data_IF_544426672981
#
_entry.id   IF_544426672981
#
_cell.length_a   1.000
_cell.length_b   1.000
_cell.length_c   1.000
_cell.angle_alpha   90.00
_cell.angle_beta   90.00
_cell.angle_gamma   90.00
#
_symmetry.space_group_name_H-M   'P 1'
#
loop_
_entity.id
_entity.type
_entity.pdbx_description
1 polymer ?
#
# COMPACT_ATOMS: atom_id res chain seq x y z
N UNK A 1 -31.96 34.96 -13.79
CA UNK A 1 -30.80 35.22 -13.01
C UNK A 1 -30.73 34.01 -11.54
N UNK A 2 -31.50 34.72 -10.71
CA UNK A 2 -31.82 33.63 -9.27
C UNK A 2 -32.18 32.40 -9.22
N UNK A 3 -32.78 31.54 -10.19
CA UNK A 3 -33.26 30.58 -10.74
C UNK A 3 -32.23 30.09 -11.32
N UNK A 4 -31.20 30.38 -12.17
CA UNK A 4 -30.39 29.86 -13.26
C UNK A 4 -29.07 29.41 -12.20
N UNK A 5 -29.02 30.65 -11.46
CA UNK A 5 -28.28 30.25 -9.98
C UNK A 5 -28.37 29.00 -9.10
N UNK A 6 -29.43 29.07 -8.93
CA UNK A 6 -30.80 27.99 -8.18
C UNK A 6 -29.76 26.77 -8.82
N UNK A 7 -30.28 26.28 -9.85
CA UNK A 7 -29.89 25.39 -11.15
C UNK A 7 -29.17 24.71 -10.58
N UNK A 8 -28.01 25.65 -10.98
CA UNK A 8 -26.61 25.63 -11.28
C UNK A 8 -25.71 24.81 -9.81
N UNK A 9 -26.32 25.51 -8.48
CA UNK A 9 -26.05 25.17 -7.56
C UNK A 9 -26.19 23.74 -6.64
N UNK A 10 -27.72 23.40 -7.43
CA UNK A 10 -28.62 21.48 -7.65
C UNK A 10 -27.42 21.13 -8.24
N UNK A 11 -26.85 21.40 -9.71
CA UNK A 11 -26.43 20.82 -9.82
C UNK A 11 -24.87 20.17 -9.65
N UNK A 12 -24.53 21.12 -8.94
CA UNK A 12 -22.95 21.00 -8.32
C UNK A 12 -23.18 20.10 -7.21
N UNK A 13 -24.24 20.02 -6.68
CA UNK A 13 -24.76 19.04 -5.74
C UNK A 13 -24.64 17.94 -6.08
N UNK A 14 -25.84 17.45 -7.15
CA UNK A 14 -25.69 16.05 -7.73
C UNK A 14 -24.52 16.03 -8.43
N UNK A 15 -23.39 16.72 -8.34
CA UNK A 15 -22.23 16.11 -9.54
C UNK A 15 -21.66 15.60 -8.53
N UNK A 16 -21.37 16.33 -6.79
CA UNK A 16 -20.93 16.50 -6.06
C UNK A 16 -21.26 14.60 -5.10
N UNK A 17 -22.44 14.07 -5.10
CA UNK A 17 -23.41 13.00 -4.98
C UNK A 17 -23.13 11.61 -6.22
N UNK A 18 -22.72 12.06 -7.41
CA UNK A 18 -22.71 11.00 -8.57
C UNK A 18 -21.06 10.51 -8.36
N UNK A 19 -19.60 11.57 -7.99
CA UNK A 19 -18.57 11.55 -7.79
C UNK A 19 -18.50 10.35 -6.53
N UNK A 20 -19.47 10.87 -5.62
CA UNK A 20 -19.37 10.10 -4.34
C UNK A 20 -19.84 8.39 -4.50
N UNK A 21 -21.53 8.18 -5.15
CA UNK A 21 -21.99 7.39 -5.51
C UNK A 21 -21.00 6.67 -6.51
N UNK A 22 -20.32 7.39 -7.66
CA UNK A 22 -19.16 6.03 -8.29
C UNK A 22 -17.82 5.85 -7.52
N UNK A 23 -17.54 6.76 -6.59
CA UNK A 23 -16.27 6.06 -6.13
C UNK A 23 -15.88 5.63 -4.73
N UNK A 24 -17.24 5.63 -4.05
CA UNK A 24 -17.19 5.54 -2.61
C UNK A 24 -18.24 4.28 -1.94
N UNK A 25 -19.07 4.37 -3.04
CA UNK A 25 -20.46 3.06 -2.91
C UNK A 25 -20.43 2.32 -3.85
N UNK A 26 -20.01 0.93 -3.24
CA UNK A 26 -20.27 -0.44 -3.65
C UNK A 26 -21.35 -1.36 -3.26
N UNK A 27 -22.07 -1.80 -4.48
CA UNK A 27 -23.67 -1.82 -4.58
C UNK A 27 -23.20 -3.38 -4.58
N UNK A 28 -24.06 -4.22 -4.00
CA UNK A 28 -23.84 -5.41 -4.40
C UNK A 28 -24.45 -6.14 -5.65
N UNK A 29 -24.84 -5.27 -6.50
CA UNK A 29 -24.93 -5.33 -7.83
C UNK A 29 -24.49 -4.53 -9.18
N UNK A 30 -23.20 -4.63 -9.47
CA UNK A 30 -22.65 -3.69 -10.03
C UNK A 30 -23.19 -3.36 -11.54
N UNK A 31 -24.23 -3.74 -11.97
CA UNK A 31 -25.09 -3.34 -12.90
C UNK A 31 -26.13 -2.17 -12.48
N UNK A 32 -26.45 -2.60 -11.38
CA UNK A 32 -27.59 -1.46 -11.10
C UNK A 32 -26.53 -0.16 -10.54
N UNK A 33 -25.38 -0.16 -9.76
CA UNK A 33 -24.73 0.92 -9.77
C UNK A 33 -24.51 1.75 -10.61
N UNK A 34 -24.27 0.79 -11.93
CA UNK A 34 -23.83 1.25 -13.31
C UNK A 34 -24.75 2.24 -13.81
N UNK A 35 -26.31 1.58 -13.82
CA UNK A 35 -27.49 2.21 -14.49
C UNK A 35 -27.73 3.35 -13.39
N UNK A 36 -27.67 3.74 -11.98
CA UNK A 36 -27.79 4.74 -11.42
C UNK A 36 -27.20 6.10 -11.44
N UNK A 37 -25.69 5.67 -11.41
CA UNK A 37 -24.62 6.58 -12.40
C UNK A 37 -25.18 7.05 -13.35
N UNK A 38 -25.47 6.30 -14.60
CA UNK A 38 -25.80 6.31 -16.11
C UNK A 38 -27.05 7.65 -15.98
N UNK A 39 -27.98 6.90 -14.84
CA UNK A 39 -29.12 7.50 -14.67
C UNK A 39 -28.99 9.17 -14.40
N UNK A 40 -27.91 9.08 -13.08
CA UNK A 40 -27.61 10.83 -12.23
C UNK A 40 -27.11 11.33 -13.24
N UNK A 41 -25.87 10.90 -14.13
CA UNK A 41 -25.97 11.68 -15.32
C UNK A 41 -26.41 12.55 -16.30
N UNK A 42 -27.25 11.55 -16.49
CA UNK A 42 -28.63 12.23 -17.53
C UNK A 42 -29.19 13.23 -16.91
N UNK A 43 -29.41 13.08 -15.24
CA UNK A 43 -29.92 13.87 -14.44
C UNK A 43 -29.52 15.60 -14.33
N UNK A 44 -28.09 15.14 -14.43
CA UNK A 44 -27.48 16.78 -14.08
C UNK A 44 -27.27 16.95 -15.45
N UNK A 45 -27.09 16.33 -16.78
CA UNK A 45 -26.69 16.82 -18.42
C UNK A 45 -27.93 17.60 -18.06
N UNK A 46 -29.48 17.34 -17.81
CA UNK A 46 -30.84 17.69 -18.26
C UNK A 46 -30.71 19.22 -17.47
N UNK A 47 -30.25 19.01 -16.39
CA UNK A 47 -30.38 20.20 -15.40
C UNK A 47 -29.72 21.25 -15.83
N UNK A 48 -28.61 21.30 -16.52
CA UNK A 48 -27.74 22.19 -17.11
C UNK A 48 -28.87 23.92 -17.38
N UNK A 49 -28.94 24.43 -17.25
CA UNK A 49 -29.78 25.53 -17.80
C UNK A 49 -28.91 26.21 -18.81
N UNK A 50 -30.05 26.30 -19.83
CA UNK A 50 -29.17 27.01 -21.51
C UNK A 50 -28.29 28.57 -21.29
N UNK A 51 -29.25 29.02 -20.31
CA UNK A 51 -28.52 29.95 -20.10
C UNK A 51 -27.12 30.50 -19.38
N UNK A 52 -26.45 29.19 -18.30
CA UNK A 52 -25.38 28.79 -18.05
C UNK A 52 -23.70 29.25 -19.32
N UNK A 53 -22.77 29.75 -18.41
CA UNK A 53 -21.74 30.22 -19.07
C UNK A 53 -21.38 29.26 -19.63
N UNK A 54 -20.91 29.42 -20.94
CA UNK A 54 -20.56 28.26 -21.86
C UNK A 54 -19.62 27.30 -21.69
N UNK A 55 -18.55 28.18 -20.97
CA UNK A 55 -17.70 27.27 -20.33
C UNK A 55 -18.32 26.83 -19.47
N UNK A 56 -18.74 26.87 -18.26
CA UNK A 56 -19.42 26.35 -16.99
C UNK A 56 -19.79 25.16 -17.51
N UNK A 57 -21.11 25.32 -18.40
CA UNK A 57 -22.13 24.13 -18.91
C UNK A 57 -21.63 23.08 -19.68
N UNK A 58 -20.13 23.61 -20.38
CA UNK A 58 -19.38 22.72 -20.92
C UNK A 58 -18.17 21.74 -20.04
N UNK A 59 -18.10 22.66 -19.02
CA UNK A 59 -17.24 21.65 -17.69
C UNK A 59 -18.35 20.94 -16.83
N UNK A 60 -19.42 21.53 -16.78
CA UNK A 60 -20.68 20.40 -15.65
C UNK A 60 -21.45 19.05 -16.18
N UNK A 61 -21.12 19.55 -17.97
CA UNK A 61 -21.24 18.12 -19.03
C UNK A 61 -20.47 16.94 -18.93
N UNK A 62 -18.99 17.61 -19.36
CA UNK A 62 -17.83 17.01 -19.67
C UNK A 62 -17.68 16.23 -17.84
N UNK A 63 -18.06 16.81 -17.09
CA UNK A 63 -17.40 16.21 -15.84
C UNK A 63 -18.58 14.95 -15.25
N UNK A 64 -19.62 15.38 -15.27
CA UNK A 64 -20.84 14.85 -15.22
C UNK A 64 -20.39 13.36 -16.37
N UNK A 65 -20.26 12.87 -17.67
CA UNK A 65 -20.30 12.24 -18.56
C UNK A 65 -18.43 11.30 -18.41
N UNK A 66 -17.36 12.08 -17.38
CA UNK A 66 -16.79 11.73 -17.03
C UNK A 66 -16.62 10.40 -15.63
N UNK A 67 -17.69 10.41 -15.08
CA UNK A 67 -18.13 9.25 -13.88
C UNK A 67 -17.93 8.21 -14.38
N UNK A 68 -18.07 7.86 -15.59
CA UNK A 68 -18.15 6.31 -15.96
C UNK A 68 -16.57 5.60 -16.07
N UNK A 69 -16.14 4.36 -15.87
CA UNK A 69 -14.84 4.03 -15.44
C UNK A 69 -13.99 4.02 -17.35
N UNK A 70 -14.83 4.12 -17.85
CA UNK A 70 -14.09 3.71 -19.63
C UNK A 70 -13.92 5.51 -20.00
N UNK A 71 -13.14 5.20 -21.13
CA UNK A 71 -12.52 6.44 -21.46
C UNK A 71 -13.77 7.19 -22.71
N UNK A 72 -14.22 8.59 -22.51
CA UNK A 72 -15.49 8.95 -23.07
C UNK A 72 -14.90 10.26 -23.97
N UNK A 73 -15.26 9.87 -25.09
CA UNK A 73 -14.64 10.71 -26.51
C UNK A 73 -15.89 12.21 -26.47
N UNK A 74 -17.22 11.59 -25.75
CA UNK A 74 -18.24 13.39 -25.58
C UNK A 74 -17.31 13.92 -24.15
N UNK A 75 -17.24 13.58 -23.42
CA UNK A 75 -16.38 13.98 -22.19
C UNK A 75 -15.53 15.03 -22.21
N UNK A 76 -14.55 14.30 -22.79
CA UNK A 76 -13.00 14.90 -23.28
C UNK A 76 -13.44 16.12 -24.71
N UNK A 77 -14.36 15.78 -25.28
CA UNK A 77 -15.00 17.19 -26.32
C UNK A 77 -15.53 18.57 -25.21
N UNK A 78 -16.34 17.85 -24.30
CA UNK A 78 -16.85 19.59 -23.39
C UNK A 78 -16.00 19.81 -22.53
N UNK A 79 -14.80 18.92 -21.71
CA UNK A 79 -13.85 19.45 -20.93
C UNK A 79 -13.26 20.33 -22.01
N UNK A 80 -12.66 19.93 -23.34
CA UNK A 80 -11.74 20.73 -23.85
C UNK A 80 -12.34 21.84 -24.56
N UNK A 81 -13.43 21.96 -25.06
CA UNK A 81 -14.22 23.30 -24.94
C UNK A 81 -14.51 24.09 -23.53
N UNK A 82 -14.53 23.27 -22.42
CA UNK A 82 -14.65 24.34 -21.12
C UNK A 82 -13.28 25.01 -20.73
N UNK A 83 -12.26 24.26 -21.61
CA UNK A 83 -10.83 24.86 -21.47
C UNK A 83 -10.53 25.95 -21.88
N UNK A 84 -11.24 25.48 -23.90
CA UNK A 84 -10.65 26.50 -24.30
C UNK A 84 -11.87 27.99 -24.50
N UNK A 85 -12.90 27.98 -23.98
CA UNK A 85 -14.10 28.80 -23.64
C UNK A 85 -13.14 29.66 -22.48
N UNK A 86 -12.97 28.92 -20.98
CA UNK A 86 -12.02 29.45 -20.36
C UNK A 86 -10.88 29.18 -19.67
N UNK A 87 -9.73 29.39 -20.47
CA UNK A 87 -8.82 29.22 -19.98
C UNK A 87 -8.40 29.62 -18.03
N UNK A 88 -8.96 29.43 -17.54
CA UNK A 88 -8.57 30.07 -16.06
C UNK A 88 -9.99 29.32 -14.93
N UNK A 89 -10.23 28.25 -15.93
CA UNK A 89 -11.37 27.57 -15.31
C UNK A 89 -10.75 25.91 -14.68
N UNK A 90 -10.01 26.10 -13.84
CA UNK A 90 -9.01 25.19 -13.12
C UNK A 90 -9.32 23.68 -13.10
N UNK A 91 -10.56 24.21 -12.47
CA UNK A 91 -11.71 22.73 -12.34
C UNK A 91 -11.64 21.94 -13.76
N UNK A 92 -12.04 22.60 -14.67
CA UNK A 92 -12.00 22.30 -15.79
C UNK A 92 -10.54 21.57 -16.73
N UNK A 93 -9.06 22.15 -16.38
CA UNK A 93 -8.25 21.77 -16.85
C UNK A 93 -8.02 19.93 -15.78
N UNK A 94 -8.29 19.86 -14.69
CA UNK A 94 -8.02 18.80 -13.36
C UNK A 94 -9.30 17.65 -13.74
N UNK A 95 -10.45 18.41 -14.04
CA UNK A 95 -11.31 17.15 -15.18
C UNK A 95 -10.69 16.86 -16.50
N UNK A 96 -10.11 17.47 -17.08
CA UNK A 96 -9.54 17.01 -18.69
C UNK A 96 -8.40 15.98 -18.19
N UNK A 97 -7.71 16.15 -17.16
CA UNK A 97 -6.67 15.31 -16.77
C UNK A 97 -7.09 14.03 -16.39
N UNK A 98 -8.56 14.16 -15.77
CA UNK A 98 -8.97 12.79 -14.98
C UNK A 98 -9.62 12.17 -16.35
N UNK A 99 -9.50 12.64 -17.22
CA UNK A 99 -10.68 12.02 -18.28
C UNK A 99 -9.43 11.37 -19.39
N UNK A 100 -8.47 12.17 -19.59
CA UNK A 100 -7.62 11.36 -20.15
C UNK A 100 -6.50 10.95 -19.71
N UNK A 101 -6.72 10.71 -18.30
CA UNK A 101 -5.75 10.01 -17.64
C UNK A 101 -6.56 8.08 -17.85
N UNK A 102 -7.65 7.70 -18.52
CA UNK A 102 -8.34 6.81 -18.82
C UNK A 102 -7.83 6.15 -20.32
N UNK A 103 -6.86 6.92 -21.03
CA UNK A 103 -6.13 6.47 -22.29
C UNK A 103 -5.11 6.12 -21.78
N UNK A 104 -4.40 5.47 -22.44
CA UNK A 104 -2.41 4.20 -22.42
C UNK A 104 -1.59 5.46 -22.23
N UNK A 105 -2.23 6.36 -23.08
CA UNK A 105 -0.99 7.66 -23.09
C UNK A 105 -1.67 8.65 -22.29
N UNK A 106 -0.63 9.09 -20.78
CA UNK A 106 -0.89 9.48 -19.66
C UNK A 106 0.14 11.36 -20.01
N UNK A 107 0.47 11.23 -20.72
CA UNK A 107 1.45 12.74 -21.02
C UNK A 107 0.46 13.55 -21.51
N UNK A 108 -0.63 13.59 -22.17
CA UNK A 108 -1.40 14.73 -22.06
C UNK A 108 -2.35 14.92 -20.24
N UNK A 109 -2.65 13.59 -20.17
CA UNK A 109 -3.37 13.91 -18.85
C UNK A 109 -2.17 14.44 -17.46
N UNK A 110 -0.98 14.45 -17.39
CA UNK A 110 0.34 15.26 -16.91
C UNK A 110 0.05 16.63 -17.26
N UNK A 111 0.18 17.23 -18.36
CA UNK A 111 0.27 18.27 -18.97
C UNK A 111 -1.43 19.39 -18.66
N UNK A 112 -2.33 18.65 -18.72
CA UNK A 112 -3.57 18.92 -17.79
C UNK A 112 -3.91 19.41 -16.60
N UNK A 113 -3.04 18.46 -15.81
CA UNK A 113 -2.61 18.96 -14.14
C UNK A 113 -1.80 19.90 -13.87
N UNK A 114 -0.66 19.68 -15.07
CA UNK A 114 0.23 20.71 -14.58
C UNK A 114 -0.09 22.36 -15.07
N UNK A 115 -1.06 22.37 -15.76
CA UNK A 115 -1.55 23.51 -16.26
C UNK A 115 -2.78 24.12 -14.97
N UNK A 116 -3.61 22.75 -14.60
CA UNK A 116 -4.10 23.58 -13.24
C UNK A 116 -3.47 23.93 -12.21
N UNK A 117 -2.14 23.52 -12.02
CA UNK A 117 -1.66 24.09 -10.27
C UNK A 117 -1.06 24.85 -10.68
N UNK A 118 -0.43 25.70 -11.68
CA UNK A 118 0.09 26.47 -12.55
C UNK A 118 -1.02 27.76 -12.23
N UNK A 119 -2.51 27.60 -12.50
CA UNK A 119 -3.19 28.63 -12.31
C UNK A 119 -3.73 28.41 -10.96
N UNK A 120 -3.66 27.58 -10.45
CA UNK A 120 -4.48 27.26 -8.94
C UNK A 120 -4.37 26.03 -8.50
N UNK A 121 -3.67 25.87 -7.57
CA UNK A 121 -3.65 24.23 -6.95
C UNK A 121 -4.98 24.32 -6.60
N UNK A 122 -5.24 22.68 -6.77
CA UNK A 122 -6.50 22.01 -6.44
C UNK A 122 -6.16 20.49 -5.77
N UNK A 123 -7.06 20.69 -4.74
CA UNK A 123 -6.65 19.08 -4.31
C UNK A 123 -6.88 17.93 -5.35
N UNK A 124 -7.74 17.72 -5.95
CA UNK A 124 -7.62 16.90 -7.24
C UNK A 124 -6.63 17.01 -8.19
N UNK A 125 -5.98 17.71 -8.84
CA UNK A 125 -5.00 18.12 -9.53
C UNK A 125 -3.49 17.56 -8.75
N UNK A 126 -3.79 18.08 -7.61
CA UNK A 126 -2.42 17.30 -7.07
C UNK A 126 -2.74 16.14 -6.54
N UNK A 127 -3.29 15.54 -6.40
CA UNK A 127 -3.24 14.27 -6.56
C UNK A 127 -3.47 13.22 -8.58
N UNK A 128 -3.69 14.00 -9.06
CA UNK A 128 -3.50 13.56 -10.31
C UNK A 128 -2.00 13.58 -10.31
N UNK A 129 -1.52 14.54 -10.36
CA UNK A 129 0.13 14.71 -10.33
C UNK A 129 0.97 13.69 -9.28
N UNK A 130 0.49 13.83 -8.40
CA UNK A 130 0.38 12.42 -7.03
C UNK A 130 0.45 11.22 -8.10
N UNK A 131 -0.15 10.51 -8.24
CA UNK A 131 -0.51 9.50 -8.93
C UNK A 131 0.67 8.85 -10.05
N UNK A 132 0.31 9.80 -11.00
CA UNK A 132 1.53 10.13 -12.30
C UNK A 132 2.89 10.09 -12.58
N UNK A 133 3.21 10.80 -11.12
CA UNK A 133 4.37 11.01 -10.50
C UNK A 133 5.06 9.25 -10.75
N UNK A 134 3.86 8.48 -9.58
CA UNK A 134 4.79 7.25 -9.13
C UNK A 134 3.99 5.80 -9.95
N UNK A 135 3.57 6.36 -11.10
CA UNK A 135 3.32 5.39 -12.27
C UNK A 135 4.07 5.22 -13.62
N UNK A 136 5.43 5.97 -12.92
CA UNK A 136 6.19 6.43 -14.52
C UNK A 136 6.68 5.25 -14.73
N UNK A 137 7.14 4.83 -15.70
CA UNK A 137 7.90 3.48 -16.32
C UNK A 137 9.01 3.26 -15.74
N UNK A 138 9.21 2.91 -14.89
CA UNK A 138 10.64 2.82 -13.87
C UNK A 138 11.65 1.99 -14.95
N UNK A 139 11.47 1.54 -16.15
CA UNK A 139 12.84 1.15 -16.88
C UNK A 139 13.71 1.85 -17.41
N UNK A 140 12.92 3.06 -18.13
CA UNK A 140 12.85 4.18 -18.70
C UNK A 140 13.49 5.20 -17.69
N UNK A 141 13.58 5.25 -16.61
CA UNK A 141 14.36 5.77 -15.50
C UNK A 141 15.64 5.36 -14.73
N UNK A 142 16.81 6.39 -14.98
CA UNK A 142 17.50 6.07 -13.47
C UNK A 142 17.48 6.25 -12.24
N UNK A 143 17.38 5.31 -11.39
CA UNK A 143 17.73 5.45 -9.83
C UNK A 143 17.67 6.81 -9.74
N UNK A 144 18.21 7.88 -9.73
CA UNK A 144 17.83 9.18 -9.51
C UNK A 144 16.86 9.83 -9.72
N UNK A 145 16.10 9.46 -11.10
CA UNK A 145 14.99 9.93 -11.66
C UNK A 145 14.09 9.21 -11.07
N UNK A 146 14.04 7.74 -10.85
CA UNK A 146 12.98 7.35 -9.84
C UNK A 146 12.64 7.75 -8.70
N UNK A 147 13.88 7.92 -7.73
CA UNK A 147 13.63 9.10 -6.73
C UNK A 147 13.01 9.98 -6.77
N UNK A 148 13.25 11.09 -7.69
CA UNK A 148 12.89 12.52 -7.54
C UNK A 148 11.31 12.38 -8.21
N UNK A 149 10.83 11.27 -8.76
CA UNK A 149 9.70 11.06 -9.43
C UNK A 149 8.65 10.55 -7.74
N UNK A 150 9.19 9.83 -7.10
CA UNK A 150 8.62 9.42 -5.87
C UNK A 150 8.25 10.23 -4.68
N UNK A 151 9.48 11.37 -4.26
CA UNK A 151 9.42 12.74 -3.82
C UNK A 151 8.61 13.31 -4.45
N UNK A 152 8.24 13.86 -5.37
CA UNK A 152 7.32 14.90 -6.29
C UNK A 152 5.94 13.81 -5.92
N UNK A 153 6.01 12.86 -6.00
CA UNK A 153 3.97 12.19 -5.69
C UNK A 153 4.06 12.34 -4.13
N UNK A 154 4.85 12.14 -3.27
CA UNK A 154 4.78 12.54 -1.90
C UNK A 154 4.56 14.32 -1.98
N UNK A 155 5.49 15.12 -2.29
CA UNK A 155 5.32 16.28 -2.18
C UNK A 155 3.53 16.55 -2.76
N UNK A 156 3.05 16.46 -3.53
CA UNK A 156 1.94 16.75 -4.35
C UNK A 156 0.90 16.12 -3.52
N UNK A 157 0.62 14.78 -3.09
CA UNK A 157 0.03 14.36 -2.14
C UNK A 157 -0.19 15.08 -1.15
N UNK A 158 0.73 15.71 -0.51
CA UNK A 158 1.28 16.27 0.85
C UNK A 158 0.36 17.92 0.79
N UNK A 159 0.52 18.33 -0.43
CA UNK A 159 0.20 19.62 -0.80
C UNK A 159 -1.49 19.69 -1.01
N UNK A 160 -2.63 18.20 -1.23
CA UNK A 160 -3.32 18.30 -1.44
C UNK A 160 -4.23 18.08 0.15
N UNK A 161 -3.18 16.95 1.00
CA UNK A 161 -4.12 17.64 2.10
C UNK A 161 -4.23 18.38 3.01
N UNK A 162 -2.88 19.38 2.40
CA UNK A 162 -3.00 20.96 3.37
C UNK A 162 -4.73 21.68 2.57
N UNK A 163 -4.36 21.90 1.54
CA UNK A 163 -6.01 22.41 0.74
C UNK A 163 -7.21 21.84 1.23
N UNK A 164 -6.97 20.49 1.38
CA UNK A 164 -8.33 19.58 2.22
C UNK A 164 -8.44 18.70 3.51
N UNK A 165 -8.11 19.02 4.92
CA UNK A 165 -7.65 18.61 5.30
C UNK A 165 -9.03 17.08 6.11
N UNK A 166 -10.09 17.63 5.23
CA UNK A 166 -10.69 16.41 6.00
C UNK A 166 -11.51 15.35 4.42
N UNK A 167 -10.98 15.67 3.72
CA UNK A 167 -11.11 14.86 2.62
C UNK A 167 -9.98 13.19 2.35
N UNK A 168 -10.81 11.97 2.69
CA UNK A 168 -10.09 10.94 2.64
C UNK A 168 -9.23 10.81 1.57
N UNK A 169 -9.53 11.01 0.40
CA UNK A 169 -9.13 10.71 -0.92
C UNK A 169 -7.52 11.37 -0.61
N UNK A 170 -7.56 12.77 -0.48
CA UNK A 170 -6.25 13.21 -0.50
C UNK A 170 -4.81 12.23 0.39
N UNK A 171 -5.37 11.76 1.68
CA UNK A 171 -4.71 11.11 2.56
C UNK A 171 -4.67 9.64 2.02
N UNK A 172 -5.56 9.37 1.49
CA UNK A 172 -5.34 7.88 0.90
C UNK A 172 -3.55 7.84 -0.12
N UNK A 173 -3.86 9.13 -1.38
CA UNK A 173 -3.13 9.50 -1.83
C UNK A 173 -1.77 9.50 -1.30
N UNK A 174 -1.91 10.35 -0.46
CA UNK A 174 -0.48 10.33 0.40
C UNK A 174 0.12 8.98 0.77
N UNK A 175 -0.93 7.81 1.62
CA UNK A 175 -0.35 7.09 1.95
C UNK A 175 -0.07 6.07 0.59
N UNK A 176 -0.41 6.23 -0.25
CA UNK A 176 0.34 5.29 -1.11
C UNK A 176 1.67 5.98 -2.01
N UNK A 177 1.67 7.26 -1.77
CA UNK A 177 2.94 7.94 -2.18
C UNK A 177 4.01 7.32 -1.28
N UNK A 178 3.68 6.99 -0.05
CA UNK A 178 4.77 7.28 1.07
C UNK A 178 5.45 5.59 0.61
N UNK A 179 4.13 4.92 0.42
CA UNK A 179 4.27 3.27 0.23
C UNK A 179 5.09 2.82 -0.76
N UNK A 180 4.67 3.94 -1.84
CA UNK A 180 5.34 3.54 -3.13
C UNK A 180 7.27 4.09 -3.17
N UNK A 181 6.85 5.17 -2.31
CA UNK A 181 8.61 5.85 -1.90
C UNK A 181 9.27 4.67 -1.31
N UNK A 182 8.57 3.66 -0.18
CA UNK A 182 9.63 2.82 0.67
C UNK A 182 9.48 1.98 0.05
N UNK A 183 8.96 1.52 -1.42
CA UNK A 183 9.09 0.31 -1.90
C UNK A 183 10.26 0.71 -3.23
N UNK A 184 10.20 1.83 -3.80
CA UNK A 184 10.77 2.00 -4.49
C UNK A 184 12.35 2.40 -4.44
N UNK A 185 12.63 2.97 -3.04
CA UNK A 185 13.78 3.36 -1.91
C UNK A 185 14.57 1.93 -2.55
N UNK A 186 15.52 1.79 -3.07
CA UNK A 186 16.49 0.33 -3.26
C UNK A 186 16.96 -0.20 -2.00
N UNK A 187 17.38 -1.06 -1.78
CA UNK A 187 17.69 -2.28 -0.66
C UNK A 187 18.58 -1.32 0.57
N UNK A 188 19.30 -0.10 0.29
CA UNK A 188 20.00 0.79 1.49
C UNK A 188 19.14 2.04 1.73
N UNK A 189 18.39 2.21 1.11
CA UNK A 189 17.31 3.43 1.47
C UNK A 189 16.38 3.80 2.30
N UNK A 190 15.53 2.50 2.40
CA UNK A 190 14.56 2.24 2.86
C UNK A 190 14.70 3.17 4.15
N UNK A 191 13.38 4.27 4.18
CA UNK A 191 13.17 4.56 5.48
C UNK A 191 12.17 4.18 6.02
N UNK A 192 12.29 3.57 7.79
CA UNK A 192 11.40 2.72 8.43
C UNK A 192 10.21 4.27 8.22
N UNK A 193 10.41 5.58 8.37
CA UNK A 193 9.54 6.91 8.64
C UNK A 193 8.41 6.57 7.40
N UNK A 194 8.86 6.27 6.35
CA UNK A 194 7.65 5.89 4.95
C UNK A 194 7.12 5.11 5.12
N UNK A 195 6.99 3.83 5.59
CA UNK A 195 5.91 3.30 5.97
C UNK A 195 5.35 3.60 7.54
N UNK A 196 5.75 3.92 8.35
CA UNK A 196 5.06 4.61 9.33
C UNK A 196 3.82 5.62 9.01
N UNK A 197 4.56 6.72 7.66
CA UNK A 197 4.16 7.88 7.67
C UNK A 197 2.36 7.43 6.91
N UNK A 198 3.18 6.09 6.22
CA UNK A 198 1.55 5.81 5.00
C UNK A 198 0.69 5.15 6.39
N UNK A 199 1.15 4.31 7.21
CA UNK A 199 0.15 3.81 7.88
C UNK A 199 -1.15 4.70 8.51
N UNK A 200 0.13 6.18 9.34
CA UNK A 200 -0.99 7.18 10.21
C UNK A 200 -2.05 7.70 9.25
N UNK A 201 -1.58 8.14 7.79
CA UNK A 201 -1.82 8.74 6.67
C UNK A 201 -3.34 7.76 6.35
N UNK A 202 -3.25 6.52 6.05
CA UNK A 202 -4.13 5.64 6.07
C UNK A 202 -5.47 5.63 7.07
N UNK A 203 -4.89 5.87 8.30
CA UNK A 203 -6.10 6.14 9.46
C UNK A 203 -6.71 7.09 9.13
N UNK A 204 -6.21 8.55 9.23
CA UNK A 204 -6.35 9.37 8.71
C UNK A 204 -7.42 9.34 7.84
N UNK A 205 -7.24 8.76 6.36
CA UNK A 205 -8.17 9.25 5.30
C UNK A 205 -9.47 8.03 5.75
N UNK A 206 -9.12 6.86 6.80
CA UNK A 206 -10.42 5.98 7.02
C UNK A 206 -11.53 6.98 7.77
N UNK A 207 -10.35 7.47 8.99
CA UNK A 207 -11.32 8.52 9.75
C UNK A 207 -11.98 9.69 8.89
N UNK A 208 -11.60 10.41 8.05
CA UNK A 208 -11.90 11.33 7.16
C UNK A 208 -13.27 10.21 6.20
N UNK A 209 -13.18 9.52 5.21
CA UNK A 209 -14.43 8.65 4.77
C UNK A 209 -15.38 8.02 5.98
N UNK A 210 -15.10 7.88 6.84
CA UNK A 210 -15.72 7.84 7.84
C UNK A 210 -16.76 8.87 8.46
N UNK A 211 -16.41 9.89 8.72
CA UNK A 211 -17.38 11.92 8.89
C UNK A 211 -17.66 12.07 7.59
N UNK A 212 -17.66 11.36 6.14
CA UNK A 212 -18.12 12.09 4.96
C UNK A 212 -19.13 12.26 4.87
N UNK A 213 -20.05 12.63 4.90
CA UNK A 213 -22.04 12.78 4.29
C UNK A 213 -22.10 12.07 3.27
N UNK A 214 -23.05 11.20 3.40
CA UNK A 214 -23.04 9.99 2.18
C UNK A 214 -24.32 10.58 1.69
N UNK A 215 -24.69 11.08 0.75
CA UNK A 215 -25.98 10.75 -0.08
C UNK A 215 -26.79 9.43 -0.15
N UNK A 216 -28.14 10.01 0.12
CA UNK A 216 -29.36 9.07 0.03
C UNK A 216 -29.39 8.02 -0.69
N UNK A 217 -29.30 6.73 -1.11
CA UNK A 217 -29.67 5.81 -2.56
C UNK A 217 -29.92 4.67 -1.89
N UNK A 218 -31.35 3.91 -3.19
CA UNK A 218 -32.18 2.90 -2.70
C UNK A 218 -31.26 1.60 -3.11
N UNK A 219 -30.04 1.86 -3.61
CA UNK A 219 -29.12 0.84 -3.47
C UNK A 219 -28.83 0.51 -2.79
N UNK A 220 -28.67 -1.53 -2.63
CA UNK A 220 -28.01 -2.07 -1.54
C UNK A 220 -26.29 -1.95 -1.76
N UNK A 221 -26.02 -1.36 -0.62
CA UNK A 221 -24.18 -1.58 -0.59
C UNK A 221 -24.10 -0.80 0.57
N UNK A 222 -22.44 -0.58 0.18
CA UNK A 222 -21.61 -0.08 1.34
C UNK A 222 -20.95 0.99 0.89
N UNK A 223 -20.66 2.20 2.00
CA UNK A 223 -19.37 2.97 1.90
C UNK A 223 -18.48 2.58 2.29
N UNK A 224 -17.17 3.60 1.58
CA UNK A 224 -15.61 3.04 2.09
C UNK A 224 -14.82 3.45 0.66
N UNK A 225 -13.76 2.97 0.80
CA UNK A 225 -12.34 2.80 -0.07
C UNK A 225 -11.47 1.33 0.07
N UNK A 226 -12.29 0.46 -0.80
CA UNK A 226 -11.47 -1.03 -0.15
C UNK A 226 -10.43 -0.32 -0.62
N UNK A 227 -9.52 -0.37 -1.72
CA UNK A 227 -7.65 0.20 -2.31
C UNK A 227 -7.43 0.13 -0.80
N UNK A 228 -8.14 1.57 -0.28
CA UNK A 228 -7.02 2.10 0.99
C UNK A 228 -6.74 0.63 2.34
N UNK A 229 -8.21 0.10 2.43
CA UNK A 229 -7.83 -1.08 2.95
C UNK A 229 -7.00 -2.27 2.62
N UNK A 230 -6.56 -2.63 1.08
CA UNK A 230 -6.42 -3.22 0.63
C UNK A 230 -4.42 -2.88 0.62
N UNK A 231 -4.66 -1.49 0.30
CA UNK A 231 -3.07 -1.01 0.43
C UNK A 231 -2.57 -1.00 1.95
N UNK A 232 -3.48 -0.87 2.93
CA UNK A 232 -2.81 -0.59 4.20
C UNK A 232 -2.67 -2.23 5.07
N UNK A 233 -3.86 -3.20 4.24
CA UNK A 233 -3.26 -4.73 4.25
C UNK A 233 -2.05 -4.91 4.14
N UNK A 234 -1.48 -4.83 2.57
CA UNK A 234 -0.47 -5.46 1.92
C UNK A 234 0.91 -4.65 3.48
N UNK A 235 0.75 -3.45 3.40
CA UNK A 235 1.79 -2.92 4.47
C UNK A 235 1.94 -3.45 5.68
N UNK A 236 0.35 -4.00 6.24
CA UNK A 236 0.25 -4.80 7.54
C UNK A 236 0.86 -6.52 7.66
N UNK A 237 0.96 -6.33 6.60
CA UNK A 237 1.24 -7.68 5.89
C UNK A 237 3.02 -7.85 5.74
N UNK A 238 3.64 -6.94 5.21
CA UNK A 238 4.68 -6.89 5.20
C UNK A 238 5.59 -6.26 6.12
N UNK A 239 5.40 -5.75 7.63
CA UNK A 239 5.59 -5.67 9.09
C UNK A 239 5.20 -6.81 9.95
N UNK A 240 4.96 -7.48 9.28
CA UNK A 240 4.17 -8.97 10.42
C UNK A 240 2.59 -8.58 11.12
N UNK A 241 2.38 -7.33 10.92
CA UNK A 241 0.67 -7.42 11.70
C UNK A 241 -0.18 -8.27 10.83
N UNK A 242 0.30 -9.88 11.01
CA UNK A 242 -0.56 -10.71 10.10
C UNK A 242 -1.95 -10.27 10.85
N UNK A 243 -2.55 -10.03 11.88
CA UNK A 243 -3.52 -10.06 12.16
C UNK A 243 -4.97 -8.45 11.93
N UNK A 244 -3.91 -7.33 11.84
CA UNK A 244 -4.29 -6.37 11.37
C UNK A 244 -4.62 -6.55 9.71
N UNK A 245 -3.40 -6.96 8.92
CA UNK A 245 -3.49 -7.50 7.63
C UNK A 245 -4.83 -8.01 7.54
N UNK A 246 -5.18 -9.16 7.87
CA UNK A 246 -6.28 -10.13 7.83
C UNK A 246 -7.68 -9.59 7.75
N UNK A 247 -7.67 -8.85 8.70
CA UNK A 247 -8.60 -7.87 9.17
C UNK A 247 -9.15 -6.77 8.08
N UNK A 248 -7.90 -6.41 7.46
CA UNK A 248 -8.20 -5.08 6.21
C UNK A 248 -8.37 -6.26 5.30
N UNK A 249 -7.95 -6.83 4.53
CA UNK A 249 -8.33 -7.66 3.42
C UNK A 249 -9.64 -8.15 3.74
N UNK A 250 -10.17 -8.79 4.78
CA UNK A 250 -11.66 -9.28 4.99
C UNK A 250 -12.52 -7.77 4.94
N UNK A 251 -12.12 -6.95 5.74
CA UNK A 251 -12.66 -5.84 4.96
C UNK A 251 -12.85 -5.06 3.98
N UNK A 252 -11.78 -5.00 3.16
CA UNK A 252 -11.33 -4.83 1.83
C UNK A 252 -12.69 -5.37 0.58
N UNK A 253 -12.38 -7.01 1.13
CA UNK A 253 -13.36 -7.71 0.50
C UNK A 253 -14.65 -7.81 0.76
N UNK A 254 -15.06 -7.36 1.78
CA UNK A 254 -16.79 -7.04 2.21
C UNK A 254 -17.08 -5.67 1.58
N UNK A 255 -16.17 -4.53 1.22
CA UNK A 255 -17.07 -3.70 0.84
C UNK A 255 -16.52 -4.12 -0.81
N UNK A 256 -15.88 -4.67 -1.43
CA UNK A 256 -15.92 -4.95 -2.64
C UNK A 256 -15.05 -6.36 -3.14
N UNK A 257 -15.70 -7.58 -3.71
CA UNK A 257 -15.46 -9.00 -3.41
C UNK A 257 -14.75 -9.22 -4.42
N UNK A 258 -14.37 -8.40 -5.84
CA UNK A 258 -14.40 -8.24 -7.10
C UNK A 258 -12.30 -8.41 -7.01
N UNK A 259 -11.75 -7.92 -5.34
CA UNK A 259 -10.57 -7.52 -5.47
C UNK A 259 -9.95 -8.86 -4.94
N UNK A 260 -10.78 -10.11 -5.22
CA UNK A 260 -10.25 -11.15 -4.43
C UNK A 260 -9.26 -11.29 -2.60
N UNK A 261 -9.69 -10.25 -2.30
CA UNK A 261 -8.86 -9.75 -0.94
C UNK A 261 -9.28 -10.77 0.07
N UNK A 262 -10.75 -11.46 -0.08
CA UNK A 262 -10.88 -12.45 0.83
C UNK A 262 -9.79 -13.53 1.00
N UNK A 263 -9.45 -14.03 -0.30
CA UNK A 263 -8.68 -15.26 -0.86
C UNK A 263 -6.80 -14.93 0.03
N UNK A 264 -6.73 -13.65 0.23
CA UNK A 264 -5.73 -13.33 0.70
C UNK A 264 -5.46 -13.23 1.73
N UNK A 265 -6.83 -13.04 2.84
CA UNK A 265 -7.12 -13.01 4.16
C UNK A 265 -7.05 -14.68 4.47
N UNK A 266 -7.60 -15.77 3.62
CA UNK A 266 -7.73 -16.78 3.67
C UNK A 266 -6.27 -17.71 3.65
N UNK A 267 -5.78 -17.38 2.93
CA UNK A 267 -3.72 -17.43 2.39
C UNK A 267 -3.47 -17.76 3.97
N UNK A 268 -3.17 -16.06 3.90
CA UNK A 268 -2.87 -15.69 5.47
C UNK A 268 -2.84 -16.40 6.15
N UNK A 269 -4.00 -16.61 6.46
CA UNK A 269 -4.67 -17.07 7.79
C UNK A 269 -3.92 -18.63 7.71
N UNK A 270 -4.11 -19.84 7.02
CA UNK A 270 -3.46 -20.56 6.67
C UNK A 270 -2.10 -20.47 6.96
N UNK A 271 -1.36 -19.44 6.46
CA UNK A 271 -0.23 -19.68 6.24
C UNK A 271 0.46 -19.28 7.74
N UNK A 272 0.32 -18.43 8.10
CA UNK A 272 0.53 -18.20 9.82
C UNK A 272 0.08 -19.33 10.85
N UNK A 273 -0.87 -20.00 10.22
CA UNK A 273 -1.21 -21.35 11.45
C UNK A 273 -0.39 -22.52 10.96
N UNK A 274 0.52 -22.58 9.90
CA UNK A 274 1.28 -23.33 9.06
C UNK A 274 2.91 -23.15 10.01
N UNK A 275 3.04 -22.02 10.24
CA UNK A 275 4.71 -21.52 10.56
C UNK A 275 4.12 -21.86 12.26
N UNK A 276 3.27 -21.60 12.56
CA UNK A 276 3.08 -21.60 13.79
C UNK A 276 3.08 -23.46 14.53
N UNK A 277 2.34 -24.24 13.50
CA UNK A 277 2.56 -25.50 13.77
C UNK A 277 3.70 -26.29 13.81
N UNK A 278 4.24 -25.79 12.68
CA UNK A 278 5.84 -26.33 12.58
C UNK A 278 6.85 -25.86 13.74
N UNK A 279 6.34 -24.18 13.93
CA UNK A 279 7.34 -23.86 15.22
C UNK A 279 7.31 -24.71 16.45
N UNK A 280 5.80 -24.64 16.86
CA UNK A 280 5.70 -25.50 18.24
C UNK A 280 6.18 -27.01 18.01
N UNK A 281 6.40 -27.74 16.80
CA UNK A 281 7.01 -28.89 16.69
C UNK A 281 8.41 -28.66 16.21
N UNK A 282 8.99 -27.64 16.63
CA UNK A 282 10.68 -27.67 16.32
C UNK A 282 10.77 -28.40 14.63
N UNK A 283 10.37 -27.36 13.80
CA UNK A 283 10.13 -27.95 12.39
C UNK A 283 9.80 -29.21 12.25
N UNK A 284 9.02 -29.64 12.81
CA UNK A 284 8.87 -31.40 12.53
C UNK A 284 9.71 -32.08 12.52
N UNK A 285 11.26 -31.94 13.03
CA UNK A 285 12.47 -32.60 12.69
C UNK A 285 12.57 -33.98 13.69
N UNK A 286 13.15 -35.05 13.37
CA UNK A 286 13.37 -35.92 13.82
C UNK A 286 14.65 -35.50 15.45
N UNK A 287 14.61 -36.13 16.59
CA UNK A 287 15.57 -35.72 17.36
C UNK A 287 17.01 -35.09 17.30
N UNK A 288 17.30 -36.94 16.56
CA UNK A 288 18.79 -36.94 15.76
C UNK A 288 19.15 -35.88 14.80
N UNK A 289 18.21 -35.44 14.05
CA UNK A 289 18.17 -34.41 12.99
C UNK A 289 18.21 -33.00 13.57
N UNK A 290 17.63 -32.69 14.92
CA UNK A 290 17.33 -31.08 15.38
C UNK A 290 19.10 -31.45 15.83
N UNK A 291 18.81 -32.18 16.56
CA UNK A 291 20.42 -32.16 17.81
C UNK A 291 21.88 -32.02 16.62
N UNK A 292 21.31 -32.51 15.41
CA UNK A 292 22.80 -32.23 14.63
C UNK A 292 23.14 -30.57 14.01
N UNK A 293 21.63 -30.37 13.75
CA UNK A 293 21.62 -28.37 13.54
C UNK A 293 22.14 -27.92 14.67
N UNK A 294 21.39 -28.19 15.98
CA UNK A 294 22.24 -27.32 17.25
C UNK A 294 23.27 -27.51 17.35
N UNK A 295 24.18 -28.52 16.88
CA UNK A 295 25.84 -28.85 16.82
C UNK A 295 26.11 -27.21 16.58
N UNK A 296 25.77 -27.09 15.06
CA UNK A 296 26.38 -25.88 14.42
C UNK A 296 26.35 -24.82 15.23
N UNK A 297 25.59 -24.75 15.96
CA UNK A 297 25.78 -23.66 16.67
C UNK A 297 26.80 -22.75 17.73
N UNK A 298 27.50 -24.18 17.76
CA UNK A 298 28.32 -23.70 19.36
C UNK A 298 29.99 -23.78 18.14
N UNK A 299 30.11 -23.78 16.70
CA UNK A 299 31.24 -23.32 16.26
C UNK A 299 30.96 -21.67 15.64
N UNK A 300 29.57 -20.72 16.28
CA UNK A 300 29.61 -19.45 15.98
C UNK A 300 30.69 -18.85 16.87
N UNK A 301 31.35 -17.90 16.05
CA UNK A 301 32.07 -16.68 16.31
C UNK A 301 31.79 -15.28 16.55
N UNK A 302 31.77 -15.04 18.02
CA UNK A 302 31.28 -13.55 17.95
C UNK A 302 31.72 -12.27 16.59
N UNK A 303 30.51 -11.50 16.16
CA UNK A 303 31.41 -10.81 15.46
C UNK A 303 31.52 -9.50 15.99
N UNK A 304 32.54 -8.78 15.23
CA UNK A 304 33.15 -7.34 15.83
C UNK A 304 32.60 -6.81 16.13
N UNK A 305 32.34 -5.99 17.24
CA UNK A 305 31.68 -4.95 17.70
C UNK A 305 30.04 -5.42 18.28
N UNK A 306 29.60 -6.60 17.93
CA UNK A 306 28.53 -7.18 18.50
C UNK A 306 28.41 -7.82 20.10
N UNK A 307 27.90 -8.06 20.06
CA UNK A 307 27.66 -9.26 21.74
C UNK A 307 26.71 -10.35 21.30
N UNK A 308 26.96 -11.49 21.52
CA UNK A 308 26.10 -12.91 21.23
C UNK A 308 24.87 -12.67 22.66
N UNK A 309 24.00 -12.74 22.24
CA UNK A 309 22.96 -12.68 23.29
C UNK A 309 22.00 -13.81 22.98
N UNK A 310 21.59 -14.74 23.91
CA UNK A 310 20.58 -15.71 24.05
C UNK A 310 19.15 -15.04 23.59
N UNK A 311 18.28 -16.00 22.89
CA UNK A 311 16.95 -15.57 22.41
C UNK A 311 16.36 -15.14 23.83
N UNK A 312 16.09 -15.63 25.46
CA UNK A 312 15.12 -14.95 26.14
C UNK A 312 15.82 -13.94 26.77
N UNK A 313 16.69 -12.97 26.59
CA UNK A 313 17.30 -12.23 27.00
C UNK A 313 17.44 -11.18 25.68
N UNK A 314 17.07 -11.18 24.64
CA UNK A 314 16.70 -10.32 23.95
C UNK A 314 15.23 -9.87 23.76
N UNK A 315 15.07 -8.03 23.86
CA UNK A 315 13.88 -7.61 24.29
C UNK A 315 12.90 -7.84 22.87
N UNK A 316 11.92 -7.90 23.39
CA UNK A 316 10.58 -8.43 22.57
C UNK A 316 9.95 -7.21 22.41
N UNK A 317 9.01 -7.05 21.25
CA UNK A 317 8.36 -6.35 20.66
C UNK A 317 6.83 -7.34 19.73
N UNK A 318 5.89 -6.39 20.00
CA UNK A 318 4.96 -6.90 19.52
C UNK A 318 4.78 -6.86 17.41
N UNK A 319 4.28 -7.52 16.81
CA UNK A 319 4.00 -7.19 15.97
C UNK A 319 2.78 -6.36 15.72
N UNK A 320 3.24 -5.11 14.68
CA UNK A 320 2.30 -3.66 14.71
C UNK A 320 3.32 -2.71 13.80
N UNK A 321 2.34 -2.17 13.00
CA UNK A 321 2.50 -0.79 12.72
C UNK A 321 2.70 0.49 13.00
N UNK A 322 3.16 0.37 14.28
CA UNK A 322 3.23 1.67 15.07
C UNK A 322 4.91 2.36 15.17
N UNK A 323 4.94 3.45 15.59
CA UNK A 323 6.03 3.96 16.04
C UNK A 323 7.36 3.44 16.05
N UNK A 324 7.17 2.33 17.61
CA UNK A 324 7.58 1.55 18.10
C UNK A 324 8.70 0.66 16.92
N UNK A 325 7.77 0.01 16.32
CA UNK A 325 8.68 -0.97 15.35
C UNK A 325 9.01 -0.69 14.63
N UNK A 326 8.96 0.99 14.10
CA UNK A 326 9.90 1.60 12.99
C UNK A 326 11.28 2.29 13.83
N UNK A 327 11.64 2.17 15.18
CA UNK A 327 12.50 2.90 15.83
C UNK A 327 13.35 1.98 15.33
N UNK A 328 14.76 2.28 16.06
CA UNK A 328 16.26 1.58 15.93
C UNK A 328 15.80 0.23 16.80
N UNK A 329 16.48 -1.09 16.11
CA UNK A 329 16.27 -2.02 17.30
C UNK A 329 16.68 -1.66 18.69
N UNK A 330 15.42 -2.63 19.63
CA UNK A 330 16.08 -2.62 21.09
C UNK A 330 16.86 -3.55 21.30
N UNK A 331 17.91 -4.28 20.17
CA UNK A 331 18.49 -5.12 20.21
C UNK A 331 19.78 -4.76 19.79
N UNK A 332 19.98 -3.26 19.61
CA UNK A 332 21.18 -2.69 19.20
C UNK A 332 22.29 -3.02 19.42
N UNK A 333 23.56 -3.55 18.58
CA UNK A 333 24.90 -3.79 19.47
C UNK A 333 24.59 -5.35 19.96
N UNK A 334 23.76 -6.36 20.00
CA UNK A 334 23.53 -7.65 20.04
C UNK A 334 23.27 -8.40 18.85
N UNK A 335 23.73 -9.57 18.77
CA UNK A 335 23.60 -10.69 17.88
C UNK A 335 22.95 -11.84 18.41
N UNK A 336 22.09 -12.45 17.39
CA UNK A 336 21.18 -13.77 17.64
C UNK A 336 21.93 -14.75 16.34
N UNK A 337 22.81 -16.09 17.39
CA UNK A 337 23.10 -17.24 16.29
C UNK A 337 21.89 -17.91 15.95
N UNK A 338 21.55 -17.75 14.93
CA UNK A 338 21.05 -19.11 13.84
C UNK A 338 21.22 -20.25 13.09
N UNK A 339 20.72 -21.34 13.28
CA UNK A 339 20.79 -22.33 12.17
C UNK A 339 19.67 -22.98 11.54
N UNK A 340 19.54 -22.85 10.05
CA UNK A 340 18.16 -22.59 9.26
C UNK A 340 17.99 -24.37 9.38
N UNK A 341 16.57 -24.61 10.01
CA UNK A 341 16.01 -25.95 9.90
C UNK A 341 15.42 -26.45 8.71
N UNK A 342 14.59 -25.52 8.28
CA UNK A 342 12.99 -25.57 7.41
C UNK A 342 13.17 -24.24 6.82
N UNK A 343 12.94 -24.68 5.38
CA UNK A 343 12.68 -23.55 4.15
C UNK A 343 11.02 -23.50 4.20
N UNK A 344 10.25 -22.44 4.25
CA UNK A 344 9.15 -22.63 4.13
C UNK A 344 8.36 -21.51 2.78
N UNK A 345 7.43 -22.01 2.00
CA UNK A 345 7.04 -21.83 0.39
C UNK A 345 5.44 -21.50 0.90
N UNK A 346 4.95 -20.70 0.50
CA UNK A 346 3.63 -19.92 -0.08
C UNK A 346 3.66 -20.46 -1.59
N UNK A 347 3.91 -21.45 -2.18
CA UNK A 347 3.89 -22.04 -3.34
C UNK A 347 4.31 -22.45 -4.59
N UNK A 348 4.60 -22.07 -5.47
CA UNK A 348 5.74 -22.06 -7.24
C UNK A 348 6.74 -21.06 -7.10
N UNK A 349 6.96 -20.00 -6.39
CA UNK A 349 7.90 -18.58 -6.76
C UNK A 349 9.02 -18.62 -5.72
N UNK A 350 10.17 -18.58 -6.45
CA UNK A 350 10.91 -18.67 -5.41
C UNK A 350 11.06 -16.95 -5.20
N UNK A 351 11.40 -16.29 -3.88
CA UNK A 351 12.09 -16.87 -2.87
C UNK A 351 11.40 -17.53 -2.38
N UNK A 352 11.77 -17.79 -0.87
CA UNK A 352 10.86 -18.89 0.40
C UNK A 352 10.26 -17.48 0.85
N UNK A 353 9.18 -17.85 1.54
CA UNK A 353 8.24 -16.87 2.23
C UNK A 353 9.04 -16.52 3.74
N UNK A 354 9.42 -17.75 4.48
CA UNK A 354 10.26 -18.02 6.02
C UNK A 354 10.96 -19.10 6.36
N UNK A 355 11.68 -18.62 7.46
CA UNK A 355 12.96 -19.84 7.47
C UNK A 355 12.23 -20.02 9.14
N UNK A 356 12.18 -21.50 9.70
CA UNK A 356 12.51 -21.62 10.75
C UNK A 356 14.07 -22.18 11.14
N UNK A 357 14.38 -21.26 12.23
CA UNK A 357 15.79 -21.62 12.22
C UNK A 357 15.46 -22.13 14.04
N UNK A 358 16.78 -23.19 14.31
CA UNK A 358 17.23 -22.76 15.84
C UNK A 358 17.93 -21.55 16.20
N UNK A 359 17.89 -21.42 17.69
CA UNK A 359 18.19 -20.11 18.07
C UNK A 359 18.79 -20.80 19.37
N UNK A 360 19.94 -20.17 20.14
CA UNK A 360 20.86 -20.18 21.13
C UNK A 360 19.85 -19.36 22.22
N UNK A 361 19.60 -20.35 23.39
CA UNK A 361 18.36 -19.66 24.32
C UNK A 361 18.59 -20.46 25.39
N UNK A 362 19.89 -19.96 26.28
CA UNK A 362 20.46 -20.42 27.31
C UNK A 362 21.12 -21.85 27.59
N UNK A 363 20.72 -22.66 28.00
CA UNK A 363 21.00 -24.20 28.00
C UNK A 363 20.81 -25.30 27.17
N UNK A 364 19.68 -24.30 26.17
CA UNK A 364 18.88 -25.28 24.95
C UNK A 364 18.96 -24.10 23.81
N UNK A 365 18.57 -24.98 22.82
CA UNK A 365 18.12 -24.39 21.67
C UNK A 365 16.80 -24.08 21.44
N UNK A 366 16.50 -22.96 21.01
CA UNK A 366 14.49 -22.48 21.13
C UNK A 366 14.33 -22.56 19.52
N UNK A 367 13.21 -22.90 18.73
CA UNK A 367 12.59 -23.01 17.54
C UNK A 367 12.66 -21.20 17.34
N UNK A 368 12.68 -20.61 16.09
CA UNK A 368 11.96 -19.30 15.86
C UNK A 368 11.89 -19.20 14.43
N UNK A 369 10.76 -18.36 13.92
CA UNK A 369 10.13 -17.91 12.51
C UNK A 369 11.95 -16.61 12.23
N UNK A 370 12.57 -17.09 11.13
CA UNK A 370 13.18 -15.81 10.35
C UNK A 370 12.68 -15.34 9.29
N UNK A 371 12.02 -14.22 9.24
CA UNK A 371 12.00 -13.17 8.09
C UNK A 371 12.84 -12.52 7.17
N UNK A 372 13.35 -12.33 6.29
CA UNK A 372 14.23 -12.19 5.49
C UNK A 372 13.80 -11.51 4.33
N UNK A 373 14.06 -9.72 4.35
CA UNK A 373 13.60 -9.02 3.63
C UNK A 373 15.00 -9.13 2.03
N UNK A 374 14.58 -9.36 1.02
CA UNK A 374 15.83 -8.52 0.31
C UNK A 374 17.32 -9.32 0.11
N UNK A 375 17.16 -10.77 0.74
CA UNK A 375 18.18 -11.75 0.51
C UNK A 375 18.28 -12.57 -0.20
N UNK A 376 19.22 -13.11 -0.78
CA UNK A 376 19.58 -14.02 -2.01
C UNK A 376 19.43 -15.75 -1.19
N UNK A 377 17.87 -15.86 -0.94
CA UNK A 377 17.92 -17.20 -0.04
C UNK A 377 17.96 -18.65 -0.71
N UNK A 378 19.12 -18.54 -1.79
CA UNK A 378 19.88 -19.24 -2.40
C UNK A 378 20.86 -20.41 -1.27
N UNK A 379 21.08 -19.48 -0.64
CA UNK A 379 22.81 -19.63 0.55
C UNK A 379 22.05 -19.94 2.42
N UNK A 380 20.58 -19.62 2.38
CA UNK A 380 19.56 -19.78 3.20
C UNK A 380 18.99 -21.38 3.22
N UNK A 381 20.20 -22.39 2.88
CA UNK A 381 19.28 -23.52 2.87
C UNK A 381 19.61 -24.89 4.52
N UNK A 382 18.42 -25.39 4.77
CA UNK A 382 18.25 -26.35 6.19
C UNK A 382 20.24 -26.57 6.29
N UNK A 383 20.45 -26.12 7.46
CA UNK A 383 22.20 -26.13 7.58
C UNK A 383 22.84 -25.17 8.04
N UNK A 384 22.55 -24.13 7.10
CA UNK A 384 23.14 -22.95 6.84
C UNK A 384 23.05 -22.01 8.22
N UNK A 385 24.44 -21.74 8.73
CA UNK A 385 24.54 -20.75 9.56
C UNK A 385 24.34 -19.54 9.92
N UNK A 386 23.65 -19.07 10.49
CA UNK A 386 23.53 -17.34 10.83
C UNK A 386 23.51 -16.34 11.37
N UNK A 387 24.07 -15.20 11.22
CA UNK A 387 23.67 -14.25 12.34
C UNK A 387 23.54 -13.26 12.15
N UNK A 388 22.41 -12.84 13.14
CA UNK A 388 21.24 -12.37 12.78
C UNK A 388 21.99 -10.52 13.46
N UNK A 389 22.17 -9.54 13.35
CA UNK A 389 22.71 -8.14 13.73
C UNK A 389 21.47 -7.48 14.41
N UNK A 390 21.30 -7.03 15.35
CA UNK A 390 20.67 -6.34 15.67
C UNK A 390 19.48 -6.76 15.76
N UNK A 391 18.77 -8.10 16.39
CA UNK A 391 17.74 -8.63 15.81
C UNK A 391 16.61 -7.94 16.52
N UNK A 392 15.55 -7.62 15.36
CA UNK A 392 14.29 -7.49 16.18
C UNK A 392 13.22 -9.01 16.52
N UNK A 393 12.90 -9.01 17.79
CA UNK A 393 11.92 -10.31 18.23
C UNK A 393 10.80 -10.00 17.94
N UNK A 394 9.78 -10.51 17.13
CA UNK A 394 8.92 -9.87 17.07
C UNK A 394 7.36 -11.26 17.35
N UNK A 395 6.97 -10.72 18.92
CA UNK A 395 5.88 -11.67 18.90
C UNK A 395 4.68 -11.57 17.92
N UNK A 396 4.56 -12.50 17.03
CA UNK A 396 3.32 -12.45 16.04
C UNK A 396 1.91 -12.88 16.52
N UNK A 397 1.09 -11.53 17.01
CA UNK A 397 0.30 -11.77 17.96
C UNK A 397 -1.22 -11.99 16.87
N UNK A 398 -1.35 -13.44 16.28
CA UNK A 398 -2.78 -13.32 15.28
C UNK A 398 -3.47 -14.83 16.42
N UNK A 399 -4.13 -15.55 15.55
CA UNK A 399 -4.95 -17.15 16.75
C UNK A 399 -4.40 -17.43 16.99
N UNK A 400 -2.99 -17.80 16.55
CA UNK A 400 -1.89 -18.84 17.06
C UNK A 400 0.00 -17.48 17.21
N UNK A 401 0.40 -17.90 18.52
CA UNK A 401 1.90 -17.41 18.72
C UNK A 401 3.03 -18.42 18.37
N UNK A 402 4.24 -17.47 17.50
CA UNK A 402 5.39 -17.71 17.28
C UNK A 402 6.19 -16.61 17.35
N UNK A 403 7.22 -16.68 17.50
CA UNK A 403 8.77 -15.51 17.57
C UNK A 403 9.15 -15.44 16.40
N UNK A 404 9.12 -14.59 15.51
CA UNK A 404 9.83 -14.02 14.39
C UNK A 404 11.30 -13.01 14.78
N UNK A 405 12.33 -13.62 14.21
CA UNK A 405 13.29 -12.55 14.22
C UNK A 405 13.53 -12.00 12.75
N UNK A 406 13.00 -11.06 13.08
CA UNK A 406 13.46 -10.05 11.99
C UNK A 406 14.54 -9.53 11.71
N UNK A 407 14.66 -9.03 10.34
CA UNK A 407 16.20 -8.67 9.76
C UNK A 407 16.00 -7.81 8.76
N UNK A 408 16.26 -6.26 9.14
CA UNK A 408 15.16 -5.18 8.41
C UNK A 408 16.46 -4.90 6.88
N UNK A 409 17.73 -5.72 7.26
CA UNK A 409 18.37 -5.14 5.78
C UNK A 409 19.60 -6.26 5.31
N UNK A 410 19.57 -6.45 4.50
CA UNK A 410 20.35 -7.88 4.41
C UNK A 410 21.65 -7.41 4.60
N UNK A 411 22.51 -6.59 4.92
CA UNK A 411 23.68 -6.34 5.84
C UNK A 411 23.93 -6.66 7.40
N UNK A 412 22.60 -7.06 7.96
CA UNK A 412 22.68 -7.61 9.02
C UNK A 412 21.97 -8.46 9.46
N UNK A 413 22.28 -9.73 7.96
CA UNK A 413 22.13 -11.03 8.21
C UNK A 413 23.63 -11.96 7.69
N UNK A 414 24.30 -12.19 8.55
CA UNK A 414 25.58 -12.74 7.82
C UNK A 414 25.19 -14.38 7.55
N UNK A 415 25.82 -14.83 7.31
CA UNK A 415 26.04 -16.23 6.39
C UNK A 415 27.67 -16.79 6.88
N UNK A 416 27.85 -18.00 7.81
CA UNK A 416 29.42 -18.37 8.18
C UNK A 416 30.25 -17.03 8.20
N UNK A 417 29.59 -15.69 8.96
CA UNK A 417 31.00 -14.92 9.28
C UNK A 417 30.26 -13.62 8.09
N UNK A 418 29.86 -13.71 6.77
CA UNK A 418 30.36 -13.23 5.88
C UNK A 418 28.60 -12.64 5.68
N UNK A 419 28.42 -11.22 5.29
CA UNK A 419 27.50 -10.57 4.83
C UNK A 419 26.95 -11.17 3.63
N UNK A 420 25.39 -11.64 3.42
CA UNK A 420 25.11 -12.23 2.74
C UNK A 420 24.69 -11.05 1.26
N UNK A 421 25.11 -11.89 0.02
CA UNK A 421 25.07 -11.02 -1.15
C UNK A 421 23.44 -10.18 -1.20
N UNK A 422 23.66 -9.30 -1.77
CA UNK A 422 22.30 -8.33 -2.20
C UNK A 422 21.91 -9.21 -3.37
N UNK A 423 20.53 -9.36 -3.54
CA UNK A 423 19.79 -9.65 -4.97
C UNK A 423 19.62 -8.32 -5.44
N UNK A 424 19.73 -8.27 -7.16
CA UNK A 424 19.80 -7.36 -7.61
C UNK A 424 18.38 -7.26 -8.00
N UNK A 425 17.42 -8.01 -8.44
CA UNK A 425 16.82 -7.99 -9.25
C UNK A 425 15.55 -7.75 -8.05
N UNK A 426 15.10 -6.05 -8.32
CA UNK A 426 13.32 -5.44 -7.92
C UNK A 426 12.56 -5.95 -7.38
N UNK A 427 11.74 -6.41 -6.79
CA UNK A 427 10.24 -6.70 -6.22
C UNK A 427 9.50 -6.50 -7.76
N UNK A 428 9.40 -7.19 -8.72
CA UNK A 428 8.55 -7.12 -9.76
C UNK A 428 7.50 -7.37 -9.45
N UNK A 429 6.40 -6.59 -8.94
CA UNK A 429 5.09 -6.27 -8.75
C UNK A 429 4.34 -6.59 -10.00
N UNK A 430 3.98 -8.13 -9.86
CA UNK A 430 3.07 -8.54 -10.31
C UNK A 430 1.62 -8.48 -9.44
N UNK A 431 1.70 -8.48 -8.31
CA UNK A 431 0.60 -8.48 -6.99
C UNK A 431 0.22 -7.08 -7.63
N UNK A 432 0.59 -5.86 -8.21
CA UNK A 432 0.50 -4.31 -8.23
C UNK A 432 -0.78 -4.54 -9.37
N UNK A 433 -0.34 -4.95 -10.45
CA UNK A 433 -1.30 -5.15 -11.75
C UNK A 433 -2.35 -5.33 -11.62
N UNK A 434 -3.42 -5.00 -10.94
CA UNK A 434 -4.79 -4.79 -11.49
C UNK A 434 -5.75 -3.04 -11.00
#
# INVERSE_FOLDING_TARGET
MAAQTEALAKVDTLLKELWQLRDAFFASDATKKNEAVAAKIQEIVQLIPDGAPKARAAYLKGRALDAVESYSEEANQQLEKAVKLAPDLVEAWAALGHCLWKKPDLHEAKNCYEKAVEKRQTAEALRGLSVLSRTHDTRKSTPEQDGAFHDASVTHARAACKLDSEEGESWYTLGNAHLRRYFSQGRSGRNSVDLLMAMKVFEKAETCYAKTARPSTSLEGKWGNPDLRLSRGLARRHVEDYAGAIDDFRAAHALDPSLNAGDMAEDLSRWVKRVADLWERNAALKPKQRQKLEEKLYTMKEPAGYKNTELSKLTQVNAGADAKHFAASPNAGKCLSLVVALELRRGGSVPPDAFLCFAWDGDKCSCVALSVYDVDCKRLAPGAVLTALDPVIVDVGTSVKYKTVQVQTASKLLHDGNPLPRVLKGWASSEGRK
#
